data_IF_246357641764
#
_entry.id   IF_246357641764
#
_cell.length_a   1.000
_cell.length_b   1.000
_cell.length_c   1.000
_cell.angle_alpha   90.00
_cell.angle_beta   90.00
_cell.angle_gamma   90.00
#
_symmetry.space_group_name_H-M   'P 1'
#
loop_
_entity.id
_entity.type
_entity.pdbx_description
1 polymer ?
#
# COMPACT_ATOMS: atom_id res chain seq x y z
N UNK A 1 0.78 3.69 -15.82
CA UNK A 1 0.74 3.01 -14.69
C UNK A 1 1.31 4.56 -13.99
N UNK A 2 0.46 5.32 -13.02
CA UNK A 2 1.23 6.60 -12.66
C UNK A 2 0.89 7.00 -11.53
N UNK A 3 2.08 7.17 -10.91
CA UNK A 3 2.39 8.32 -10.04
C UNK A 3 1.63 9.48 -9.52
N UNK A 4 1.04 9.79 -8.71
CA UNK A 4 0.99 11.17 -8.63
C UNK A 4 2.43 12.39 -8.76
N UNK A 5 2.21 13.27 -8.74
CA UNK A 5 3.53 14.15 -9.15
C UNK A 5 3.74 14.37 -6.84
N UNK A 6 2.69 14.72 -6.30
CA UNK A 6 2.69 14.99 -4.93
C UNK A 6 3.13 13.40 -4.59
N UNK A 7 2.33 12.00 -4.61
CA UNK A 7 3.11 10.49 -4.62
C UNK A 7 4.42 10.82 -4.84
N UNK A 8 4.80 11.42 -5.95
CA UNK A 8 6.50 10.58 -6.21
C UNK A 8 7.30 11.49 -5.29
N UNK A 9 6.94 12.84 -5.21
CA UNK A 9 7.80 13.77 -3.68
C UNK A 9 7.47 13.01 -2.56
N UNK A 10 6.41 12.34 -2.03
CA UNK A 10 6.66 11.80 -1.07
C UNK A 10 7.40 10.53 -0.77
N UNK A 11 7.71 9.66 -2.06
CA UNK A 11 8.32 8.32 -1.94
C UNK A 11 9.57 9.00 -2.12
N UNK A 12 10.22 9.82 -2.98
CA UNK A 12 11.30 10.43 -2.84
C UNK A 12 12.03 10.66 -1.84
N UNK A 13 10.99 11.41 -0.81
CA UNK A 13 11.73 11.97 0.61
C UNK A 13 11.71 10.68 1.62
N UNK A 14 10.85 9.80 1.79
CA UNK A 14 10.70 8.68 2.14
C UNK A 14 12.28 7.74 1.78
N UNK A 15 12.68 7.71 0.52
CA UNK A 15 13.31 7.03 -0.15
C UNK A 15 14.92 6.61 1.00
N UNK A 16 15.38 7.59 1.27
CA UNK A 16 16.59 7.25 2.11
C UNK A 16 16.48 6.98 3.18
N UNK A 17 15.67 7.38 3.99
CA UNK A 17 15.01 6.76 5.50
C UNK A 17 15.03 5.21 5.53
N UNK A 18 13.96 5.09 4.53
CA UNK A 18 13.35 3.56 4.47
C UNK A 18 14.53 2.59 3.73
N UNK A 19 15.54 3.00 2.86
CA UNK A 19 16.50 2.34 2.55
C UNK A 19 17.39 2.43 3.67
N UNK A 20 17.37 2.93 4.67
CA UNK A 20 18.96 2.82 5.80
C UNK A 20 17.67 2.06 7.28
N UNK A 21 16.24 2.03 7.27
CA UNK A 21 15.89 1.34 8.09
C UNK A 21 16.20 -0.16 8.23
N UNK A 22 15.93 -0.89 8.77
CA UNK A 22 15.90 -2.57 9.35
C UNK A 22 14.05 -2.83 9.63
N UNK A 23 14.28 -4.04 9.15
CA UNK A 23 12.78 -4.63 8.73
C UNK A 23 12.33 -4.10 10.17
N UNK A 24 12.80 -4.78 11.48
CA UNK A 24 12.65 -4.44 12.86
C UNK A 24 12.57 -3.61 13.44
N UNK A 25 12.75 -2.20 12.41
CA UNK A 25 12.88 -0.54 12.80
C UNK A 25 11.60 -0.09 12.39
N UNK A 26 11.36 -0.83 11.01
CA UNK A 26 10.05 -0.38 10.61
C UNK A 26 8.71 -1.18 11.29
N UNK A 27 8.78 -2.65 11.58
CA UNK A 27 7.74 -3.08 12.41
C UNK A 27 7.40 -2.22 13.89
N UNK A 28 8.53 -1.99 14.66
CA UNK A 28 8.15 -1.10 15.76
C UNK A 28 7.51 -0.07 15.53
N UNK A 29 8.16 0.51 14.41
CA UNK A 29 7.61 2.08 14.25
C UNK A 29 6.28 2.62 13.65
N UNK A 30 5.49 1.01 13.38
CA UNK A 30 4.33 1.28 12.55
C UNK A 30 3.49 0.48 13.91
N UNK A 31 3.61 -0.37 14.61
CA UNK A 31 2.79 -1.64 15.14
C UNK A 31 2.71 -0.79 17.00
N UNK A 32 3.93 0.11 17.23
CA UNK A 32 4.31 0.53 18.75
C UNK A 32 2.80 1.38 19.19
N UNK A 33 2.73 1.59 19.81
CA UNK A 33 1.71 3.04 20.17
C UNK A 33 3.15 4.48 20.84
N UNK A 34 4.17 3.88 20.76
CA UNK A 34 5.05 4.40 21.88
C UNK A 34 5.47 5.63 20.56
N UNK A 35 6.02 7.01 20.53
CA UNK A 35 6.32 8.30 19.72
C UNK A 35 7.57 7.57 19.11
N UNK A 36 7.46 7.39 17.34
CA UNK A 36 8.17 7.08 16.39
C UNK A 36 8.80 7.73 15.62
N UNK A 37 9.48 8.36 15.63
CA UNK A 37 10.24 9.40 14.54
C UNK A 37 10.19 8.83 13.03
N UNK A 38 9.96 8.07 12.87
CA UNK A 38 9.60 7.47 11.35
C UNK A 38 8.71 7.73 11.03
N UNK A 39 7.77 7.46 12.21
CA UNK A 39 5.97 7.64 11.71
C UNK A 39 5.53 8.98 11.77
N UNK A 40 6.18 9.66 13.04
CA UNK A 40 5.24 10.76 13.74
C UNK A 40 6.21 12.20 13.21
N UNK A 41 7.59 12.10 12.06
CA UNK A 41 8.13 12.64 11.83
C UNK A 41 8.85 12.47 10.51
N UNK A 42 9.66 11.78 9.77
CA UNK A 42 9.93 11.68 8.64
C UNK A 42 8.99 11.10 7.61
N UNK A 43 7.86 10.41 8.28
CA UNK A 43 6.83 9.70 7.24
C UNK A 43 5.69 10.65 7.81
N UNK A 44 5.66 11.89 9.03
CA UNK A 44 4.29 12.29 9.01
C UNK A 44 3.80 13.20 8.07
N UNK A 45 2.62 12.95 8.04
CA UNK A 45 2.23 14.01 7.21
C UNK A 45 0.43 14.82 7.99
N UNK A 46 0.03 14.72 8.99
CA UNK A 46 -0.76 15.66 10.06
C UNK A 46 -1.08 15.03 11.03
N UNK A 47 -1.50 15.87 11.52
CA UNK A 47 -1.70 15.55 13.61
C UNK A 47 -2.95 15.97 13.80
N UNK A 48 -3.78 15.92 14.56
CA UNK A 48 -5.19 16.50 15.39
C UNK A 48 -4.88 16.08 16.70
N UNK A 49 -4.80 16.25 17.79
CA UNK A 49 -4.89 15.83 19.42
C UNK A 49 -3.72 14.65 19.27
N UNK A 50 -4.85 13.77 19.71
CA UNK A 50 -3.90 12.28 19.92
C UNK A 50 -4.31 11.39 18.19
N UNK A 51 -4.51 11.98 17.36
CA UNK A 51 -4.65 11.17 15.92
C UNK A 51 -2.89 11.86 15.34
N UNK A 52 -2.85 10.42 14.68
CA UNK A 52 -1.79 10.74 13.51
C UNK A 52 -1.97 10.09 12.22
N UNK A 53 -1.44 10.84 11.24
CA UNK A 53 -1.05 10.34 9.93
C UNK A 53 0.34 10.12 9.37
N UNK A 54 0.42 9.63 8.60
CA UNK A 54 2.01 9.26 8.12
C UNK A 54 1.54 8.62 6.99
N UNK A 55 2.59 8.79 5.66
CA UNK A 55 2.77 8.03 4.43
C UNK A 55 2.96 6.72 5.00
N UNK A 56 2.54 6.13 3.46
CA UNK A 56 3.09 4.66 3.08
C UNK A 56 2.75 4.32 1.37
N UNK A 57 3.58 4.03 1.36
CA UNK A 57 3.74 3.61 -0.20
C UNK A 57 2.48 2.98 -1.27
N UNK A 58 1.62 3.49 -0.54
CA UNK A 58 0.41 3.01 -1.16
C UNK A 58 -0.40 3.37 -2.18
N UNK A 59 -0.12 4.46 -3.03
CA UNK A 59 -0.53 5.35 -4.50
C UNK A 59 -0.48 5.08 -5.53
N UNK A 60 0.20 3.99 -5.94
CA UNK A 60 0.17 3.90 -7.27
C UNK A 60 -1.31 3.33 -7.62
N UNK A 61 -0.83 3.86 -9.24
CA UNK A 61 -2.35 3.40 -9.42
C UNK A 61 -2.21 2.45 -10.82
N UNK A 62 -2.81 1.65 -11.20
CA UNK A 62 -3.03 1.09 -12.44
C UNK A 62 -4.13 1.93 -13.76
N UNK A 63 -3.69 2.73 -14.28
CA UNK A 63 -4.66 3.41 -15.32
C UNK A 63 -5.47 2.68 -15.94
N UNK A 64 -4.98 1.96 -16.07
CA UNK A 64 -5.29 0.68 -17.32
C UNK A 64 -6.92 -0.20 -16.65
N UNK A 65 -6.67 -0.16 -15.60
CA UNK A 65 -8.02 -0.93 -14.60
C UNK A 65 -9.59 -0.45 -15.04
N UNK A 66 -10.49 -1.89 -15.30
CA UNK A 66 -11.73 -1.08 -15.73
C UNK A 66 -12.53 -1.03 -14.34
N UNK A 67 -11.97 -1.25 -13.68
CA UNK A 67 -12.56 -1.31 -11.99
C UNK A 67 -11.60 -0.18 -11.43
N UNK A 68 -11.90 0.18 -10.07
CA UNK A 68 -11.20 1.25 -9.41
C UNK A 68 -12.51 0.95 -8.20
N UNK A 69 -11.41 0.50 -7.25
CA UNK A 69 -11.79 0.48 -5.31
C UNK A 69 -11.15 1.16 -4.56
N UNK A 70 -12.02 1.78 -4.22
CA UNK A 70 -11.50 2.89 -3.30
C UNK A 70 -11.54 2.52 -1.81
N UNK A 71 -10.83 2.17 -0.99
CA UNK A 71 -10.47 1.65 0.14
C UNK A 71 -10.97 3.07 1.18
N UNK A 72 -11.21 2.56 2.09
CA UNK A 72 -10.91 4.35 3.56
C UNK A 72 -9.75 4.11 3.36
N UNK A 73 -9.45 5.20 4.69
CA UNK A 73 -7.67 4.85 5.06
C UNK A 73 -6.84 3.73 5.48
N UNK A 74 -5.47 2.68 5.19
CA UNK A 74 -5.38 1.91 5.60
C UNK A 74 -4.76 1.14 6.63
N UNK A 75 -5.22 0.22 6.86
CA UNK A 75 -4.65 0.25 8.63
C UNK A 75 -3.15 -0.48 8.53
N UNK A 76 -2.64 -0.30 10.13
CA UNK A 76 -1.50 -0.31 10.24
C UNK A 76 -0.50 -1.61 9.61
N UNK A 77 -1.34 -2.63 9.87
CA UNK A 77 -0.77 -3.95 8.92
C UNK A 77 -0.44 -3.53 7.31
N UNK A 78 -1.70 -2.93 6.62
CA UNK A 78 -1.13 -2.56 5.22
C UNK A 78 -0.28 -1.74 5.04
N UNK A 79 -0.34 -0.54 6.03
CA UNK A 79 0.69 0.28 6.22
C UNK A 79 2.41 -0.26 6.28
N UNK A 80 2.23 -1.22 7.01
CA UNK A 80 3.71 -2.13 7.45
C UNK A 80 3.95 -3.13 5.79
N UNK A 81 3.25 -4.11 5.67
CA UNK A 81 3.53 -4.63 4.29
C UNK A 81 3.89 -3.70 3.09
N UNK A 82 3.39 -2.82 2.86
CA UNK A 82 3.55 -1.45 1.87
C UNK A 82 4.76 -1.23 2.25
N UNK A 83 5.51 -0.64 3.14
CA UNK A 83 6.92 0.25 3.69
C UNK A 83 7.93 -1.06 3.65
N UNK A 84 7.70 -2.36 4.25
CA UNK A 84 8.51 -3.63 3.89
C UNK A 84 9.02 -3.82 2.50
N UNK A 85 7.65 -3.73 1.88
CA UNK A 85 7.41 -4.44 0.25
C UNK A 85 8.48 -3.44 -0.45
N UNK A 86 8.00 -1.75 -0.07
CA UNK A 86 9.07 -1.02 -0.55
C UNK A 86 10.56 -1.10 -0.81
N UNK A 87 10.74 -1.22 1.01
CA UNK A 87 12.01 -1.31 1.34
C UNK A 87 13.07 -2.46 0.55
N UNK A 88 12.46 -3.78 0.31
CA UNK A 88 13.20 -4.91 -0.13
C UNK A 88 13.10 -4.31 -1.74
N UNK A 89 11.94 -4.21 -2.46
CA UNK A 89 12.06 -3.89 -3.79
C UNK A 89 13.35 -2.58 -4.07
N UNK A 90 13.66 -1.78 -3.01
CA UNK A 90 14.93 -0.77 -3.55
C UNK A 90 15.47 -1.21 -2.83
N UNK A 91 16.04 -1.97 -1.86
CA UNK A 91 17.41 -3.17 -1.42
C UNK A 91 17.52 -3.70 -2.73
N UNK A 92 16.93 -4.40 -3.65
CA UNK A 92 16.60 -5.52 -5.08
C UNK A 92 16.67 -4.65 -5.99
N UNK A 93 17.22 -3.05 -6.32
CA UNK A 93 17.98 -2.47 -6.99
C UNK A 93 16.50 -2.06 -7.92
N UNK A 94 15.27 -2.02 -7.57
CA UNK A 94 14.17 -1.53 -8.45
C UNK A 94 13.95 -0.38 -8.17
N UNK A 95 13.38 0.29 -9.28
CA UNK A 95 12.98 1.53 -9.62
C UNK A 95 12.01 2.03 -8.47
N UNK A 96 11.88 3.58 -8.62
CA UNK A 96 11.27 4.00 -7.62
C UNK A 96 9.34 3.80 -7.84
N UNK A 97 9.22 3.37 -9.03
CA UNK A 97 7.69 3.30 -9.74
C UNK A 97 7.57 1.29 -9.50
N UNK A 98 8.77 0.94 -10.20
CA UNK A 98 8.40 -0.33 -9.79
C UNK A 98 8.42 -1.23 -8.21
N UNK A 99 9.27 -0.14 -7.16
CA UNK A 99 9.18 -0.62 -5.72
C UNK A 99 7.65 -0.11 -5.07
N UNK A 100 7.25 1.15 -5.53
CA UNK A 100 5.85 2.08 -5.65
C UNK A 100 3.97 0.91 -5.67
N UNK A 101 4.87 0.30 -7.07
CA UNK A 101 3.48 -0.68 -7.42
C UNK A 101 3.72 -2.11 -6.72
N UNK A 102 5.14 -2.16 -6.54
CA UNK A 102 4.95 -3.72 -5.18
C UNK A 102 4.91 -4.16 -4.12
N UNK A 103 4.97 -2.13 -3.58
CA UNK A 103 4.17 -2.44 -2.41
C UNK A 103 2.64 -2.48 -2.30
N UNK A 104 2.46 -1.59 -3.29
CA UNK A 104 0.67 -1.38 -3.79
C UNK A 104 0.40 -2.75 -3.65
N UNK A 105 0.75 -3.63 -4.63
CA UNK A 105 0.11 -4.83 -4.96
C UNK A 105 0.21 -5.92 -3.78
N UNK A 106 1.13 -5.85 -2.87
CA UNK A 106 1.83 -6.38 -1.52
C UNK A 106 0.53 -6.17 -0.20
N UNK A 107 0.28 -4.68 -0.16
CA UNK A 107 -0.43 -4.42 1.02
C UNK A 107 -2.16 -3.96 0.32
N UNK A 108 -2.58 -4.30 -1.29
CA UNK A 108 -3.21 -4.30 -1.47
C UNK A 108 -4.56 -5.56 -1.05
N UNK A 109 -5.62 -5.26 -0.23
CA UNK A 109 -6.20 -6.70 -0.55
C UNK A 109 -5.95 -7.75 -0.46
N UNK A 110 -5.04 -8.18 0.23
CA UNK A 110 -4.26 -9.69 0.68
C UNK A 110 -5.31 -10.69 1.90
N UNK A 111 -5.09 -11.61 2.09
CA UNK A 111 -5.78 -12.93 2.52
C UNK A 111 -7.28 -12.49 2.41
N UNK A 112 -8.23 -12.86 3.51
CA UNK A 112 -9.35 -12.92 3.33
C UNK A 112 -10.42 -11.79 2.77
N UNK A 113 -9.72 -10.52 2.97
CA UNK A 113 -10.24 -9.50 2.37
C UNK A 113 -10.38 -9.44 1.03
N UNK A 114 -9.37 -10.14 -0.10
CA UNK A 114 -9.75 -10.33 -1.29
C UNK A 114 -10.74 -11.06 -1.81
N UNK A 115 -10.70 -12.00 -0.88
CA UNK A 115 -11.77 -13.37 -1.05
C UNK A 115 -13.17 -12.89 -0.42
N UNK A 116 -13.32 -11.78 -0.06
CA UNK A 116 -14.74 -11.22 0.73
C UNK A 116 -14.73 -10.21 -0.66
N UNK A 117 -13.90 -9.17 -1.07
CA UNK A 117 -14.09 -8.28 -2.00
C UNK A 117 -14.39 -8.91 -3.77
N UNK A 118 -14.01 -10.59 -3.89
CA UNK A 118 -13.99 -10.99 -4.97
C UNK A 118 -15.62 -11.31 -4.76
N UNK A 119 -16.06 -12.20 -3.46
CA UNK A 119 -17.72 -12.56 -3.45
C UNK A 119 -18.87 -11.30 -3.50
N UNK A 120 -17.99 -9.89 -3.27
CA UNK A 120 -19.07 -9.35 -3.24
C UNK A 120 -19.47 -8.12 -3.91
N UNK A 121 -17.99 -8.40 -5.60
CA UNK A 121 -18.53 -8.40 -6.78
C UNK A 121 -19.06 -9.36 -7.82
N UNK A 122 -18.77 -10.66 -6.84
CA UNK A 122 -19.64 -11.88 -7.77
C UNK A 122 -21.58 -11.61 -7.32
N UNK A 123 -21.53 -11.04 -6.11
CA UNK A 123 -22.78 -10.67 -5.66
C UNK A 123 -23.63 -9.91 -6.74
N UNK A 124 -23.02 -8.48 -7.08
CA UNK A 124 -23.16 -7.48 -7.35
C UNK A 124 -23.30 -7.63 -9.71
N UNK A 125 -22.97 -9.18 -9.54
CA UNK A 125 -22.81 -9.55 -11.33
C UNK A 125 -22.07 -8.47 -12.12
N UNK A 126 -20.58 -8.16 -11.20
CA UNK A 126 -19.17 -7.64 -12.11
C UNK A 126 -18.76 -8.86 -12.97
N UNK A 127 -18.66 -10.10 -12.69
CA UNK A 127 -18.01 -11.39 -13.45
C UNK A 127 -18.80 -11.37 -14.78
N UNK A 128 -20.20 -11.59 -14.87
CA UNK A 128 -20.60 -10.99 -15.98
C UNK A 128 -20.72 -9.87 -16.92
N UNK A 129 -20.29 -8.84 -16.15
CA UNK A 129 -20.13 -7.73 -17.41
C UNK A 129 -18.85 -7.91 -18.02
N UNK A 130 -17.61 -8.51 -17.54
CA UNK A 130 -16.82 -8.66 -17.70
C UNK A 130 -16.65 -10.34 -18.29
N UNK A 131 -17.54 -11.21 -18.87
CA UNK A 131 -17.79 -12.25 -19.18
C UNK A 131 -16.88 -13.48 -18.48
N UNK A 132 -16.95 -13.20 -17.10
CA UNK A 132 -15.93 -14.44 -16.18
C UNK A 132 -17.06 -14.86 -15.19
N UNK A 133 -16.65 -16.34 -14.79
CA UNK A 133 -17.43 -17.51 -14.30
C UNK A 133 -17.78 -16.67 -12.90
N UNK A 134 -16.50 -16.10 -12.66
CA UNK A 134 -16.69 -15.38 -11.30
C UNK A 134 -14.89 -14.52 -10.79
N UNK A 135 -15.29 -13.48 -10.24
CA UNK A 135 -14.25 -12.93 -10.05
C UNK A 135 -12.91 -13.52 -8.90
N UNK A 136 -13.60 -14.62 -7.95
CA UNK A 136 -12.63 -15.52 -7.03
C UNK A 136 -11.68 -16.60 -8.12
N UNK A 137 -11.46 -16.60 -9.48
CA UNK A 137 -10.94 -17.44 -10.21
C UNK A 137 -10.42 -16.89 -11.43
N UNK A 138 -9.13 -17.28 -12.39
CA UNK A 138 -8.13 -17.36 -11.74
C UNK A 138 -6.97 -16.65 -11.84
N UNK A 139 -5.87 -17.21 -10.81
CA UNK A 139 -4.34 -16.69 -11.63
C UNK A 139 -3.83 -18.25 -11.89
N UNK A 140 -3.58 -18.32 -13.07
CA UNK A 140 -2.65 -19.71 -13.57
C UNK A 140 -1.12 -19.28 -13.65
#
# INVERSE_FOLDING_TARGET
MSLSHASRALLERMRPIIARATDDEICRAITSDSPSVFRDDALGLARDGDYGAFFAPFDWINDKADIVIIGVTPGKQQALEALLSFRAALAGGASLDEAAQRAKSAASFKGGMRTLGARLMDHFGLHRLFGLTSTLSHCS
#
